data_IF_767137174499
#
_entry.id   IF_767137174499
#
_cell.length_a   1.000
_cell.length_b   1.000
_cell.length_c   1.000
_cell.angle_alpha   90.00
_cell.angle_beta   90.00
_cell.angle_gamma   90.00
#
_symmetry.space_group_name_H-M   'P 1'
#
loop_
_entity.id
_entity.type
_entity.pdbx_description
1 polymer ?
#
# COMPACT_ATOMS: atom_id res chain seq x y z
N UNK A 1 -19.13 5.77 -19.71
CA UNK A 1 -18.04 4.81 -19.77
C UNK A 1 -17.21 5.35 -18.37
N UNK A 2 -17.65 5.54 -17.16
CA UNK A 2 -16.83 5.81 -16.30
C UNK A 2 -15.76 5.28 -15.80
N UNK A 3 -14.08 5.55 -15.78
CA UNK A 3 -13.13 4.33 -15.04
C UNK A 3 -13.10 5.37 -14.05
N UNK A 4 -13.04 4.24 -12.16
CA UNK A 4 -12.33 5.00 -11.62
C UNK A 4 -10.87 4.66 -10.97
N UNK A 5 -10.08 5.25 -11.08
CA UNK A 5 -8.72 5.77 -10.64
C UNK A 5 -8.40 5.15 -9.38
N UNK A 6 -7.55 4.14 -8.79
CA UNK A 6 -7.12 3.76 -7.85
C UNK A 6 -5.29 3.86 -7.25
N UNK A 7 -5.15 3.97 -6.48
CA UNK A 7 -3.85 3.32 -6.36
C UNK A 7 -3.52 2.02 -5.58
N UNK A 8 -2.73 1.42 -6.07
CA UNK A 8 -2.31 -0.16 -5.37
C UNK A 8 -1.07 -0.11 -5.07
N UNK A 9 -0.80 0.11 -3.45
CA UNK A 9 0.82 -0.06 -2.75
C UNK A 9 0.71 -1.67 -2.76
N UNK A 10 1.89 -2.31 -2.55
CA UNK A 10 2.21 -3.41 -2.90
C UNK A 10 3.41 -3.54 -2.04
N UNK A 11 3.82 -4.48 -1.03
CA UNK A 11 4.89 -4.92 -0.10
C UNK A 11 5.26 -6.45 -0.14
N UNK A 12 6.44 -6.34 -0.06
CA UNK A 12 6.70 -7.95 -0.01
C UNK A 12 7.35 -7.97 1.35
N UNK A 13 6.93 -9.36 2.08
CA UNK A 13 6.93 -9.16 3.18
C UNK A 13 8.72 -10.03 3.27
N UNK A 14 9.22 -10.20 4.47
CA UNK A 14 10.80 -10.79 4.72
C UNK A 14 10.65 -10.97 5.96
N UNK A 15 10.95 -12.51 6.25
CA UNK A 15 11.10 -13.41 7.73
C UNK A 15 9.88 -13.12 8.02
N UNK A 16 10.15 -12.57 9.54
CA UNK A 16 9.15 -12.02 10.60
C UNK A 16 8.46 -11.16 10.25
N UNK A 17 7.49 -10.22 9.63
CA UNK A 17 7.02 -9.33 9.54
C UNK A 17 5.88 -8.76 10.48
N UNK A 18 5.94 -7.58 10.62
CA UNK A 18 4.89 -6.90 11.75
C UNK A 18 4.15 -6.40 10.76
N UNK A 19 3.15 -6.93 10.34
CA UNK A 19 2.23 -6.74 9.69
C UNK A 19 0.87 -5.38 10.42
N UNK A 20 0.53 -5.46 11.80
CA UNK A 20 0.22 -4.68 12.30
C UNK A 20 0.67 -3.42 12.44
N UNK A 21 1.94 -3.36 12.41
CA UNK A 21 3.03 -2.10 12.73
C UNK A 21 3.18 -1.15 11.38
N UNK A 22 3.31 -2.14 10.28
CA UNK A 22 3.38 -2.00 9.07
C UNK A 22 1.89 -1.33 8.24
N UNK A 23 0.47 -1.59 9.30
CA UNK A 23 -0.44 -1.24 8.70
C UNK A 23 -0.63 0.04 9.36
N UNK A 24 -0.45 0.22 10.75
CA UNK A 24 0.06 1.41 11.55
C UNK A 24 0.44 2.38 11.00
N UNK A 25 1.58 2.19 9.69
CA UNK A 25 2.68 3.09 9.61
C UNK A 25 1.65 3.62 8.10
N UNK A 26 0.94 2.60 7.22
CA UNK A 26 0.80 3.55 6.04
C UNK A 26 -0.36 4.44 6.55
N UNK A 27 -1.21 4.12 7.72
CA UNK A 27 -2.62 4.74 8.04
C UNK A 27 -2.45 6.08 8.85
N UNK A 28 -0.85 5.98 8.97
CA UNK A 28 -0.03 7.40 9.94
C UNK A 28 0.16 8.52 7.98
N UNK A 29 0.29 7.89 7.51
CA UNK A 29 0.71 8.54 6.57
C UNK A 29 -0.95 8.95 5.60
N UNK A 30 -1.74 8.53 5.17
CA UNK A 30 -2.69 7.95 4.84
C UNK A 30 -3.64 7.30 5.43
N UNK A 31 -4.30 8.26 6.23
CA UNK A 31 -5.91 7.56 7.20
C UNK A 31 -6.52 6.80 6.63
N UNK A 32 -7.01 7.41 5.18
CA UNK A 32 -7.95 6.38 4.74
C UNK A 32 -7.23 5.14 3.78
N UNK A 33 -5.99 5.15 4.15
CA UNK A 33 -5.69 4.01 2.90
C UNK A 33 -6.58 2.41 3.62
N UNK A 34 -6.90 1.82 2.72
CA UNK A 34 -7.98 0.39 2.93
C UNK A 34 -6.35 -0.84 2.73
N UNK A 35 -6.53 -1.59 3.68
CA UNK A 35 -5.85 -3.10 3.63
C UNK A 35 -6.69 -3.80 2.43
N UNK A 36 -6.00 -3.92 1.38
CA UNK A 36 -6.81 -5.01 0.27
C UNK A 36 -6.35 -6.11 0.41
N UNK A 37 -5.31 -6.38 0.36
CA UNK A 37 -4.67 -8.05 0.13
C UNK A 37 -3.62 -8.56 1.08
N UNK A 38 -3.97 -9.98 1.73
CA UNK A 38 -2.40 -10.74 2.52
C UNK A 38 -2.33 -11.70 2.00
N UNK A 39 -1.82 -12.21 1.25
CA UNK A 39 -1.24 -13.40 0.75
C UNK A 39 0.22 -14.08 0.26
N UNK A 40 0.57 -15.13 1.25
CA UNK A 40 2.07 -15.09 0.99
C UNK A 40 2.96 -14.50 1.73
N UNK A 41 3.91 -13.77 0.78
CA UNK A 41 4.72 -12.71 1.47
C UNK A 41 4.11 -11.51 1.11
N UNK A 42 3.02 -10.91 0.53
CA UNK A 42 2.22 -9.89 -0.15
C UNK A 42 1.36 -9.64 0.80
N UNK A 43 1.34 -8.04 1.03
CA UNK A 43 0.54 -7.19 1.73
C UNK A 43 0.51 -6.01 0.99
N UNK A 44 -0.87 -5.50 0.51
CA UNK A 44 -1.09 -4.46 -0.07
C UNK A 44 -2.17 -3.39 0.57
N UNK A 45 -2.23 -2.21 0.47
CA UNK A 45 -3.55 -1.21 0.63
C UNK A 45 -4.29 -0.75 -0.86
N UNK A 46 -4.79 -0.14 -1.25
CA UNK A 46 -5.73 0.80 -1.33
C UNK A 46 -5.01 2.24 -0.97
N UNK A 47 -4.69 3.19 -1.79
CA UNK A 47 -4.15 4.44 -0.92
C UNK A 47 -5.42 5.16 -2.10
N UNK A 48 -5.93 6.27 -1.51
CA UNK A 48 -6.92 7.07 -1.97
C UNK A 48 -6.58 8.09 -3.32
N UNK A 49 -7.04 8.37 -4.07
CA UNK A 49 -6.30 9.28 -4.88
C UNK A 49 -6.22 10.31 -4.34
N UNK A 50 -7.03 11.21 -2.98
CA UNK A 50 -6.80 12.70 -2.69
C UNK A 50 -5.77 12.51 -2.04
N UNK A 51 -5.35 11.89 -1.63
CA UNK A 51 -4.19 11.67 -0.71
C UNK A 51 -2.64 11.52 -1.24
N UNK A 52 -2.66 11.79 -2.85
CA UNK A 52 -0.85 11.98 -3.19
C UNK A 52 -0.24 12.80 -2.61
N UNK A 53 -1.12 13.50 -2.64
CA UNK A 53 0.53 14.56 -1.32
C UNK A 53 0.91 13.96 -0.13
N UNK A 54 0.67 12.85 0.10
CA UNK A 54 1.02 12.04 1.54
C UNK A 54 1.73 10.81 1.21
N UNK A 55 2.11 10.26 -0.41
CA UNK A 55 2.53 9.66 -0.88
C UNK A 55 4.24 9.61 -0.72
N UNK A 56 4.40 10.63 -0.95
CA UNK A 56 5.73 10.47 -1.42
C UNK A 56 7.01 10.57 0.37
N UNK A 57 5.92 11.18 1.39
CA UNK A 57 6.45 11.25 3.04
C UNK A 57 6.30 9.42 3.43
N UNK A 58 4.81 9.16 2.96
CA UNK A 58 5.22 7.74 3.67
C UNK A 58 5.86 6.58 2.51
N UNK A 59 6.25 6.58 1.42
CA UNK A 59 7.21 6.15 0.87
C UNK A 59 8.63 6.24 1.11
N UNK A 60 9.11 7.64 1.45
CA UNK A 60 10.26 7.95 2.54
C UNK A 60 10.36 7.00 3.41
N UNK A 61 9.06 6.96 4.60
CA UNK A 61 9.25 6.33 5.56
C UNK A 61 9.34 4.42 5.40
N UNK A 62 8.33 4.05 4.27
CA UNK A 62 8.98 2.90 4.17
C UNK A 62 10.53 2.19 4.19
N UNK A 63 11.30 3.40 3.22
CA UNK A 63 12.58 3.30 2.94
C UNK A 63 13.38 3.39 3.99
N UNK A 64 12.97 4.07 5.09
CA UNK A 64 13.83 4.75 6.49
C UNK A 64 13.38 3.18 7.20
N UNK A 65 12.32 2.62 7.20
CA UNK A 65 12.23 1.56 7.81
C UNK A 65 12.66 -0.18 7.30
N UNK A 66 13.16 0.20 6.02
CA UNK A 66 13.62 -0.75 4.85
C UNK A 66 15.77 -0.61 5.61
N UNK A 67 15.93 0.29 5.56
CA UNK A 67 16.96 1.24 5.85
C UNK A 67 18.29 0.99 7.38
N UNK A 68 17.23 0.47 8.32
CA UNK A 68 17.79 0.97 9.48
C UNK A 68 18.07 -0.78 9.49
N UNK A 69 19.01 -0.91 10.66
CA UNK A 69 19.75 -2.04 10.70
C UNK A 69 18.75 -3.02 11.43
N UNK A 70 18.30 -2.94 12.33
CA UNK A 70 16.65 -3.85 12.33
C UNK A 70 15.45 -3.92 11.80
N UNK A 71 15.64 -3.50 10.76
CA UNK A 71 14.34 -3.65 9.56
C UNK A 71 13.29 -4.25 10.12
N UNK A 72 12.55 -3.75 11.34
CA UNK A 72 11.78 -3.95 12.23
C UNK A 72 10.33 -4.22 11.63
N UNK A 73 10.11 -3.96 10.69
CA UNK A 73 8.76 -4.30 10.07
C UNK A 73 8.80 -5.42 9.47
N UNK A 74 10.23 -5.71 8.78
CA UNK A 74 9.93 -7.20 7.94
C UNK A 74 9.53 -6.86 6.24
N UNK A 75 9.59 -5.68 6.01
CA UNK A 75 9.55 -5.13 4.26
C UNK A 75 10.68 -5.31 3.45
N UNK A 76 10.47 -6.41 2.51
CA UNK A 76 11.91 -6.44 1.85
C UNK A 76 11.80 -5.80 0.66
N UNK A 77 10.43 -5.38 -0.14
CA UNK A 77 10.57 -4.51 -1.12
C UNK A 77 8.66 -3.65 -1.09
N UNK A 78 8.88 -2.90 -2.04
CA UNK A 78 7.37 -1.91 -2.20
C UNK A 78 7.90 -1.32 -3.59
N UNK A 79 6.20 -1.71 -3.99
CA UNK A 79 6.31 -0.81 -4.98
C UNK A 79 4.49 0.11 -5.04
N UNK A 80 4.42 1.17 -6.30
CA UNK A 80 2.86 1.24 -6.15
C UNK A 80 2.60 1.49 -7.46
N UNK A 81 1.39 0.66 -8.02
CA UNK A 81 0.81 0.95 -9.15
C UNK A 81 -0.71 1.98 -9.48
N UNK A 82 -1.04 2.18 -9.98
CA UNK A 82 -2.20 3.09 -10.52
C UNK A 82 -2.88 1.60 -11.28
N UNK A 83 -4.50 1.52 -11.10
CA UNK A 83 -5.15 0.76 -11.51
C UNK A 83 -6.19 1.12 -11.43
N UNK A 84 -7.11 0.98 -13.06
CA UNK A 84 -8.02 1.66 -13.54
C UNK A 84 -9.37 0.33 -13.21
N UNK A 85 -10.59 0.60 -12.80
CA UNK A 85 -11.38 -0.49 -13.15
C UNK A 85 -12.77 0.30 -13.69
N UNK A 86 -12.90 -0.48 -14.68
CA UNK A 86 -14.16 -0.16 -15.56
C UNK A 86 -15.62 -0.18 -14.90
N UNK A 87 -16.85 0.60 -15.37
CA UNK A 87 -17.80 -0.06 -14.69
C UNK A 87 -18.48 -1.00 -16.10
N UNK A 88 -19.01 -2.50 -15.64
CA UNK A 88 -19.27 -3.41 -16.83
C UNK A 88 -21.04 -3.29 -16.37
N UNK A 89 -21.48 -2.34 -16.78
CA UNK A 89 -23.07 -1.90 -17.15
C UNK A 89 -23.60 -3.12 -17.89
N UNK A 90 -24.10 -3.99 -16.67
CA UNK A 90 -25.28 -5.41 -17.31
C UNK A 90 -25.99 -4.77 -18.28
N UNK A 91 -26.08 -5.47 -19.71
CA UNK A 91 -27.23 -4.64 -20.80
C UNK A 91 -28.25 -5.76 -19.95
N UNK A 92 -29.50 -4.89 -19.58
CA UNK A 92 -31.11 -5.42 -19.36
C UNK A 92 -31.24 -6.60 -20.77
#
# INVERSE_FOLDING_TARGET
MSAFLFFHERLVLDGVAREHAITRLVMSHVAKAEKARRHGRELSFILPHNAVDNFAPLFSAIEAEKSTRSGRLGIGSYGVSMTTLEEVSSPR
#
